data_IF_214212370550
#
_entry.id   IF_214212370550
#
_cell.length_a   1.000
_cell.length_b   1.000
_cell.length_c   1.000
_cell.angle_alpha   90.00
_cell.angle_beta   90.00
_cell.angle_gamma   90.00
#
_symmetry.space_group_name_H-M   'P 1'
#
loop_
_entity.id
_entity.type
_entity.pdbx_description
1 polymer ?
#
# COMPACT_ATOMS: atom_id res chain seq x y z
N UNK A 1 -6.20 32.33 20.80
CA UNK A 1 -7.07 31.15 21.73
C UNK A 1 -8.16 30.99 20.73
N UNK A 2 -8.53 29.65 20.80
CA UNK A 2 -9.58 29.00 20.28
C UNK A 2 -10.57 29.24 21.00
N UNK A 3 -11.81 29.08 20.32
CA UNK A 3 -12.90 29.10 21.02
C UNK A 3 -13.68 27.95 20.62
N UNK A 4 -14.21 26.90 20.79
CA UNK A 4 -14.98 25.82 19.80
C UNK A 4 -14.22 24.71 20.07
N UNK A 5 -14.38 23.81 18.92
CA UNK A 5 -15.47 24.30 17.47
C UNK A 5 -17.01 23.62 18.04
N UNK A 6 -17.88 24.10 16.98
CA UNK A 6 -19.35 23.98 17.48
C UNK A 6 -19.89 23.47 15.94
N UNK A 7 -20.84 23.17 16.09
CA UNK A 7 -21.93 22.49 14.75
C UNK A 7 -23.01 23.79 14.82
N UNK A 8 -22.90 24.45 13.89
CA UNK A 8 -23.51 25.45 13.27
C UNK A 8 -25.08 24.97 12.58
N UNK A 9 -25.98 24.36 12.74
CA UNK A 9 -27.08 23.97 12.21
C UNK A 9 -27.36 24.85 10.73
N UNK A 10 -28.03 25.94 11.04
CA UNK A 10 -28.23 26.77 9.65
C UNK A 10 -27.32 26.96 8.72
N UNK A 11 -25.66 26.68 8.98
CA UNK A 11 -24.80 26.73 7.51
C UNK A 11 -24.00 25.24 8.16
N UNK A 12 -24.90 24.50 8.25
CA UNK A 12 -24.59 22.75 8.03
C UNK A 12 -23.07 22.57 8.38
N UNK A 13 -22.43 23.56 9.04
CA UNK A 13 -20.79 23.73 9.61
C UNK A 13 -20.53 23.52 10.80
N UNK A 14 -19.10 23.38 10.92
CA UNK A 14 -18.80 23.54 11.95
C UNK A 14 -17.83 25.32 12.04
N UNK A 15 -18.19 25.36 13.33
CA UNK A 15 -17.75 26.71 13.16
C UNK A 15 -16.69 27.09 14.45
N UNK A 16 -15.98 27.80 14.66
CA UNK A 16 -15.26 28.34 15.95
C UNK A 16 -14.22 30.28 15.52
N UNK A 17 -14.00 30.13 17.23
CA UNK A 17 -13.93 31.73 17.26
C UNK A 17 -12.28 31.87 17.45
N UNK A 18 -11.39 32.63 16.59
CA UNK A 18 -9.87 32.62 16.72
C UNK A 18 -9.96 34.18 17.63
N UNK A 19 -9.37 34.45 18.87
CA UNK A 19 -9.30 35.52 19.27
C UNK A 19 -7.24 35.49 19.29
N UNK A 20 -7.08 36.91 18.27
CA UNK A 20 -5.83 37.14 18.50
C UNK A 20 -5.55 38.95 18.43
N UNK A 21 -4.37 39.20 19.61
CA UNK A 21 -4.64 40.87 19.19
C UNK A 21 -5.40 41.39 19.26
N UNK A 22 -6.72 41.24 20.08
CA UNK A 22 -7.71 42.12 20.15
C UNK A 22 -8.69 41.53 19.34
N UNK A 23 -8.29 40.87 18.03
CA UNK A 23 -9.29 40.85 17.02
C UNK A 23 -10.34 39.53 17.21
N UNK A 24 -10.89 39.28 17.08
CA UNK A 24 -11.81 37.92 16.81
C UNK A 24 -11.98 37.65 15.41
N UNK A 25 -11.67 36.49 14.92
CA UNK A 25 -11.96 35.75 13.26
C UNK A 25 -13.27 34.55 13.94
N UNK A 26 -13.76 34.33 12.51
CA UNK A 26 -14.47 33.62 12.71
C UNK A 26 -14.38 32.38 11.71
N UNK A 27 -14.14 31.15 12.21
CA UNK A 27 -13.26 30.22 10.73
C UNK A 27 -14.50 29.19 10.56
N UNK A 28 -14.70 28.98 9.62
CA UNK A 28 -16.36 27.58 9.01
C UNK A 28 -15.39 26.72 8.43
N UNK A 29 -15.62 25.49 8.73
CA UNK A 29 -15.48 24.10 7.55
C UNK A 29 -16.89 22.90 8.02
N UNK A 30 -17.15 23.43 6.48
CA UNK A 30 -18.01 22.82 5.96
C UNK A 30 -18.44 21.19 5.55
N UNK A 31 -19.38 20.80 5.82
CA UNK A 31 -18.87 19.45 4.79
C UNK A 31 -18.58 19.22 3.70
N UNK A 32 -17.81 18.24 3.39
CA UNK A 32 -16.84 17.82 2.07
C UNK A 32 -18.70 17.20 1.27
N UNK A 33 -19.11 17.64 0.39
CA UNK A 33 -19.82 17.12 -0.56
C UNK A 33 -19.65 15.37 -1.26
N UNK A 34 -18.02 15.48 -1.19
CA UNK A 34 -18.22 14.34 -1.94
C UNK A 34 -18.22 13.15 -0.99
N UNK A 35 -17.64 13.43 0.88
CA UNK A 35 -17.45 12.90 1.60
C UNK A 35 -18.62 13.24 2.89
N UNK A 36 -19.32 12.45 2.78
CA UNK A 36 -20.72 13.09 3.86
C UNK A 36 -20.05 13.14 5.77
N UNK A 37 -19.18 12.10 5.46
CA UNK A 37 -18.45 11.87 7.09
C UNK A 37 -17.43 13.48 7.27
N UNK A 38 -17.27 13.66 6.31
CA UNK A 38 -15.72 14.80 6.73
C UNK A 38 -16.26 16.13 6.39
N UNK A 39 -15.59 17.27 7.02
CA UNK A 39 -15.33 18.78 6.69
C UNK A 39 -14.10 19.16 5.97
N UNK A 40 -14.32 20.03 5.37
CA UNK A 40 -13.21 20.69 4.25
C UNK A 40 -12.16 21.61 5.79
N UNK A 41 -11.08 21.78 5.05
CA UNK A 41 -10.29 22.20 6.00
C UNK A 41 -10.64 23.97 6.57
N UNK A 42 -10.43 24.89 7.50
CA UNK A 42 -11.09 25.78 7.99
C UNK A 42 -10.27 26.82 6.98
N UNK A 43 -11.45 27.60 6.94
CA UNK A 43 -11.56 29.22 6.30
C UNK A 43 -12.17 30.04 6.95
N UNK A 44 -11.40 31.45 6.75
CA UNK A 44 -11.96 32.30 7.68
C UNK A 44 -13.33 32.84 7.26
N UNK A 45 -14.85 33.07 7.86
CA UNK A 45 -16.05 33.45 7.49
C UNK A 45 -15.70 35.55 6.54
N UNK A 46 -16.62 34.90 5.56
CA UNK A 46 -15.87 36.12 4.86
C UNK A 46 -16.94 38.14 5.75
N UNK A 47 -17.77 37.41 5.97
CA UNK A 47 -18.85 38.02 7.03
C UNK A 47 -18.78 38.14 8.61
N UNK A 48 -17.72 38.55 8.98
CA UNK A 48 -17.52 38.31 10.19
C UNK A 48 -18.53 38.95 11.45
N UNK A 49 -19.89 39.49 11.00
CA UNK A 49 -21.13 39.55 11.41
C UNK A 49 -22.68 38.80 11.75
N UNK A 50 -22.49 38.61 12.58
CA UNK A 50 -23.60 37.36 12.70
C UNK A 50 -23.99 36.86 13.99
N UNK A 51 -25.58 35.96 14.09
CA UNK A 51 -26.06 35.78 15.29
C UNK A 51 -25.94 34.54 15.13
N UNK A 52 -25.09 33.31 15.80
CA UNK A 52 -24.87 31.95 15.38
C UNK A 52 -25.49 31.24 16.17
N UNK A 53 -26.43 30.07 15.98
CA UNK A 53 -26.82 29.27 16.96
C UNK A 53 -26.19 28.15 16.78
N UNK A 54 -25.45 27.46 18.07
CA UNK A 54 -24.39 26.48 18.51
C UNK A 54 -24.14 25.51 19.32
N UNK A 55 -23.87 24.50 19.02
CA UNK A 55 -24.04 23.19 19.81
C UNK A 55 -22.17 22.48 20.07
N UNK A 56 -22.46 21.64 21.33
CA UNK A 56 -21.87 20.91 21.00
C UNK A 56 -20.09 21.55 21.71
N UNK A 57 -20.26 22.82 22.83
CA UNK A 57 -19.41 23.20 23.05
C UNK A 57 -17.99 22.83 23.68
N UNK A 58 -18.99 21.77 24.46
CA UNK A 58 -17.86 21.05 25.44
C UNK A 58 -18.03 19.20 25.01
N UNK A 59 -17.89 19.40 23.80
CA UNK A 59 -18.19 17.43 23.31
C UNK A 59 -19.50 16.80 23.18
N UNK A 60 -19.16 15.31 23.17
CA UNK A 60 -20.59 14.38 22.22
C UNK A 60 -21.51 14.60 23.53
N UNK A 61 -20.99 15.42 24.89
CA UNK A 61 -22.45 15.10 26.46
C UNK A 61 -23.23 16.34 25.80
N UNK A 62 -22.61 17.31 25.55
CA UNK A 62 -23.28 18.73 25.92
C UNK A 62 -23.89 19.26 24.48
N UNK A 63 -25.05 18.79 24.85
CA UNK A 63 -26.44 18.95 23.64
C UNK A 63 -26.73 20.54 24.49
N UNK A 64 -26.22 21.62 24.86
CA UNK A 64 -26.69 22.85 25.12
C UNK A 64 -26.87 23.65 24.01
N UNK A 65 -27.63 24.27 23.78
CA UNK A 65 -27.80 25.36 22.98
C UNK A 65 -27.70 26.59 23.12
N UNK A 66 -26.32 27.05 22.87
CA UNK A 66 -25.74 28.58 23.02
C UNK A 66 -26.08 29.11 21.84
N UNK A 67 -26.15 30.79 21.76
CA UNK A 67 -26.32 31.75 20.67
C UNK A 67 -24.71 32.42 21.12
N UNK A 68 -24.07 32.74 19.74
CA UNK A 68 -22.70 33.20 20.23
C UNK A 68 -23.31 34.57 18.88
N UNK A 69 -22.67 35.99 18.95
CA UNK A 69 -22.74 36.94 18.49
C UNK A 69 -21.46 37.89 18.19
N UNK A 70 -20.99 38.17 17.06
CA UNK A 70 -19.58 38.93 16.65
C UNK A 70 -20.22 40.17 16.70
N UNK A 71 -19.81 41.60 17.49
CA UNK A 71 -20.62 42.61 17.19
C UNK A 71 -19.22 43.65 17.47
N UNK A 72 -18.60 44.28 16.74
CA UNK A 72 -17.84 45.51 16.61
C UNK A 72 -16.22 45.11 17.25
N UNK A 73 -16.34 43.77 16.83
CA UNK A 73 -14.67 42.93 17.23
C UNK A 73 -15.10 42.76 18.77
N UNK A 74 -16.07 42.68 19.54
CA UNK A 74 -16.30 41.78 20.84
C UNK A 74 -17.22 40.24 20.28
N UNK A 75 -17.05 39.36 21.27
CA UNK A 75 -17.52 37.97 20.88
C UNK A 75 -18.36 38.10 21.78
N UNK A 76 -19.69 37.99 21.79
CA UNK A 76 -21.00 37.26 22.60
C UNK A 76 -21.38 36.09 22.86
N UNK A 77 -21.94 35.57 24.29
CA UNK A 77 -22.36 34.48 24.13
C UNK A 77 -23.84 34.62 25.40
N UNK A 78 -24.71 33.99 24.97
CA UNK A 78 -25.66 33.14 25.75
C UNK A 78 -26.73 32.11 25.97
N UNK A 79 -26.62 31.58 26.82
CA UNK A 79 -27.49 29.98 26.72
C UNK A 79 -29.10 30.30 26.58
N UNK A 80 -29.21 31.14 26.62
CA UNK A 80 -30.81 32.24 26.04
C UNK A 80 -31.90 31.99 27.51
N UNK A 81 -30.95 31.87 28.64
CA UNK A 81 -31.44 32.38 29.79
C UNK A 81 -31.71 33.87 30.17
N UNK A 82 -33.21 34.04 30.76
CA UNK A 82 -32.99 34.97 31.04
C UNK A 82 -33.32 35.75 32.89
N UNK A 83 -32.88 36.54 33.16
CA UNK A 83 -32.28 36.63 34.98
C UNK A 83 -33.82 37.03 34.69
N UNK A 84 -34.29 36.07 35.79
CA UNK A 84 -35.43 36.08 36.84
C UNK A 84 -36.09 37.50 37.48
N UNK A 85 -35.23 38.45 37.65
CA UNK A 85 -35.47 39.79 38.71
C UNK A 85 -35.71 40.73 37.74
N UNK A 86 -34.59 40.64 36.14
CA UNK A 86 -34.71 41.84 35.56
C UNK A 86 -35.61 41.49 34.20
N UNK A 87 -35.73 40.38 33.81
CA UNK A 87 -36.80 39.51 32.42
C UNK A 87 -35.41 39.99 31.87
N UNK A 88 -34.37 39.78 31.62
CA UNK A 88 -33.64 40.41 30.40
C UNK A 88 -32.41 39.01 30.02
N UNK A 89 -32.44 39.19 29.28
CA UNK A 89 -31.42 38.30 29.07
C UNK A 89 -30.20 37.88 29.42
N UNK A 90 -29.47 36.83 29.79
CA UNK A 90 -28.07 36.53 30.56
C UNK A 90 -27.63 36.59 29.49
N UNK A 91 -26.08 37.59 29.45
CA UNK A 91 -25.44 37.49 28.18
C UNK A 91 -23.99 37.83 29.09
N UNK A 92 -22.89 37.11 28.17
CA UNK A 92 -21.37 37.24 28.68
C UNK A 92 -20.65 38.00 27.31
N UNK A 93 -19.50 38.21 27.78
CA UNK A 93 -18.50 39.12 26.64
C UNK A 93 -17.46 38.26 26.76
N UNK A 94 -16.74 38.16 25.70
CA UNK A 94 -15.53 37.56 25.73
C UNK A 94 -14.31 38.61 25.77
N UNK A 95 -13.62 39.42 27.00
CA UNK A 95 -12.64 39.96 27.37
C UNK A 95 -11.87 39.71 28.01
N UNK A 96 -10.17 39.68 27.33
CA UNK A 96 -9.34 39.37 28.70
C UNK A 96 -9.05 37.90 28.81
N UNK A 97 -8.90 37.07 27.74
CA UNK A 97 -9.17 35.75 27.66
C UNK A 97 -10.37 34.89 28.81
N UNK A 98 -11.09 35.95 28.94
CA UNK A 98 -12.25 35.21 30.27
C UNK A 98 -13.89 35.78 29.35
N UNK A 99 -14.78 35.17 29.96
CA UNK A 99 -16.36 35.79 30.24
C UNK A 99 -16.39 36.70 31.19
N UNK A 100 -16.95 37.69 30.77
CA UNK A 100 -16.98 38.96 31.27
C UNK A 100 -19.09 38.82 31.37
N UNK A 101 -19.54 38.59 32.20
CA UNK A 101 -21.35 38.79 32.29
C UNK A 101 -21.36 40.46 32.08
N UNK A 102 -22.25 40.61 31.04
CA UNK A 102 -22.54 41.95 30.68
C UNK A 102 -23.83 42.47 30.95
N UNK A 103 -24.05 43.63 31.68
CA UNK A 103 -25.47 43.94 31.73
C UNK A 103 -26.40 44.60 30.28
N UNK A 104 -27.51 43.51 29.76
CA UNK A 104 -28.65 43.94 28.98
C UNK A 104 -28.72 45.22 28.40
N UNK A 105 -29.12 45.86 29.79
CA UNK A 105 -29.81 47.29 29.56
C UNK A 105 -28.41 48.27 29.42
N UNK A 106 -27.86 48.05 29.66
CA UNK A 106 -26.18 49.18 29.64
C UNK A 106 -25.82 48.79 28.17
N UNK A 107 -26.00 48.10 27.90
CA UNK A 107 -25.66 47.48 26.15
C UNK A 107 -26.20 48.15 25.45
N UNK A 108 -27.83 47.99 25.38
CA UNK A 108 -29.18 48.26 24.79
C UNK A 108 -28.91 50.19 24.90
N UNK A 109 -28.39 50.86 26.21
CA UNK A 109 -28.27 52.15 26.07
C UNK A 109 -26.98 52.92 25.16
N UNK A 110 -26.02 52.04 25.37
CA UNK A 110 -24.84 52.08 24.23
C UNK A 110 -24.83 52.29 22.84
N UNK A 111 -25.55 51.29 22.42
CA UNK A 111 -25.73 50.87 20.86
C UNK A 111 -27.06 52.33 20.37
N UNK A 112 -26.91 53.42 19.24
CA UNK A 112 -27.32 54.23 19.21
C UNK A 112 -28.64 53.20 18.29
N UNK A 113 -28.64 52.13 17.59
CA UNK A 113 -29.76 51.63 17.12
C UNK A 113 -30.17 50.04 17.71
N UNK A 114 -31.27 50.11 17.85
CA UNK A 114 -31.88 48.69 19.16
C UNK A 114 -31.21 47.51 18.18
N UNK A 115 -31.67 47.76 16.86
CA UNK A 115 -31.42 46.05 16.33
C UNK A 115 -30.09 45.93 15.94
N UNK A 116 -28.95 46.80 16.02
CA UNK A 116 -27.51 46.41 15.94
C UNK A 116 -27.15 45.69 17.55
N UNK A 117 -27.92 45.54 18.61
CA UNK A 117 -27.83 44.89 19.93
C UNK A 117 -27.65 43.67 19.43
N UNK A 118 -25.91 43.35 20.12
CA UNK A 118 -26.64 41.63 20.43
C UNK A 118 -27.61 41.08 20.78
N UNK A 119 -27.88 39.95 20.12
CA UNK A 119 -29.16 38.82 20.13
C UNK A 119 -30.45 39.60 20.11
N UNK A 120 -30.07 40.91 19.44
CA UNK A 120 -31.54 42.01 19.20
C UNK A 120 -32.98 41.53 18.99
N UNK A 121 -32.83 40.03 17.51
CA UNK A 121 -33.63 38.99 16.91
C UNK A 121 -33.33 37.32 17.37
N UNK A 122 -32.87 37.54 18.58
CA UNK A 122 -32.54 36.28 19.44
C UNK A 122 -33.90 35.15 19.55
N UNK A 123 -34.58 34.16 19.24
CA UNK A 123 -35.40 33.71 19.55
C UNK A 123 -34.77 32.48 20.15
N UNK A 124 -34.87 31.90 21.28
CA UNK A 124 -34.40 30.88 21.99
C UNK A 124 -35.69 29.52 20.74
N UNK A 125 -34.67 28.86 20.17
CA UNK A 125 -35.66 27.88 18.98
C UNK A 125 -36.47 27.15 19.94
N UNK A 126 -37.79 27.16 19.21
CA UNK A 126 -38.54 25.86 19.42
C UNK A 126 -37.96 24.88 19.21
N UNK A 127 -36.89 24.48 18.29
CA UNK A 127 -36.31 23.70 17.42
C UNK A 127 -35.31 22.36 18.79
N UNK A 128 -35.19 23.26 19.78
CA UNK A 128 -34.62 21.90 20.77
C UNK A 128 -35.15 20.48 20.94
N UNK A 129 -36.23 20.34 20.33
CA UNK A 129 -37.26 19.23 20.46
C UNK A 129 -36.31 17.80 19.55
N UNK A 130 -35.55 18.30 18.25
CA UNK A 130 -34.59 16.99 17.92
C UNK A 130 -33.21 17.49 17.73
N UNK A 131 -32.53 17.66 18.98
CA UNK A 131 -31.54 17.89 19.09
C UNK A 131 -30.00 16.75 17.67
N UNK A 132 -29.77 17.25 16.90
CA UNK A 132 -28.90 16.57 15.70
C UNK A 132 -27.78 15.42 17.01
N UNK A 133 -27.56 14.42 16.69
CA UNK A 133 -27.06 13.48 17.32
C UNK A 133 -25.07 13.79 16.76
N UNK A 134 -24.31 14.03 17.76
CA UNK A 134 -22.99 14.40 17.45
C UNK A 134 -22.42 13.49 16.71
N UNK A 135 -22.97 11.93 16.75
CA UNK A 135 -22.44 11.02 15.97
C UNK A 135 -22.69 10.82 14.17
N UNK A 136 -23.52 11.81 14.34
CA UNK A 136 -23.90 11.70 13.19
C UNK A 136 -23.36 13.41 12.17
N UNK A 137 -23.03 13.87 13.08
CA UNK A 137 -21.90 15.09 12.60
C UNK A 137 -20.52 14.81 11.86
N UNK A 138 -20.01 15.83 10.77
CA UNK A 138 -19.18 15.58 9.83
C UNK A 138 -17.84 15.81 10.66
N UNK A 139 -16.51 14.90 10.76
CA UNK A 139 -15.39 14.73 11.51
C UNK A 139 -14.81 16.05 11.20
N UNK A 140 -14.55 16.43 12.32
CA UNK A 140 -13.14 17.88 12.73
C UNK A 140 -11.79 17.72 11.84
N UNK A 141 -11.85 18.85 10.94
CA UNK A 141 -10.25 19.02 10.15
C UNK A 141 -9.31 18.23 10.51
N UNK A 142 -8.93 18.95 12.01
CA UNK A 142 -8.30 18.14 12.72
C UNK A 142 -8.16 16.71 13.20
N UNK A 143 -9.13 15.75 13.05
CA UNK A 143 -9.57 14.72 13.38
C UNK A 143 -9.45 13.54 11.83
N UNK A 144 -9.37 14.62 10.99
CA UNK A 144 -9.60 13.57 9.71
C UNK A 144 -8.12 12.70 9.47
N UNK A 145 -7.48 12.95 9.90
CA UNK A 145 -6.26 12.09 9.54
C UNK A 145 -6.11 10.52 10.44
N UNK A 146 -6.43 11.01 12.37
CA UNK A 146 -6.68 10.18 12.80
C UNK A 146 -7.76 9.05 12.31
N UNK A 147 -9.11 9.70 12.01
CA UNK A 147 -9.94 8.72 11.44
C UNK A 147 -9.90 8.38 10.59
N UNK A 148 -9.17 8.79 9.40
CA UNK A 148 -8.23 7.90 8.32
C UNK A 148 -7.62 6.68 8.87
N UNK A 149 -6.84 7.05 9.72
CA UNK A 149 -6.10 6.14 9.96
C UNK A 149 -6.34 4.98 10.76
N UNK A 150 -7.25 5.36 11.65
CA UNK A 150 -8.79 4.13 12.55
C UNK A 150 -9.54 3.52 11.28
N UNK A 151 -9.63 4.16 10.39
CA UNK A 151 -10.82 3.17 9.38
C UNK A 151 -10.06 2.38 8.73
N UNK A 152 -8.77 2.89 8.08
CA UNK A 152 -7.87 2.23 7.37
C UNK A 152 -7.25 0.79 8.01
N UNK A 153 -7.14 0.81 9.22
CA UNK A 153 -6.47 -0.45 10.40
C UNK A 153 -7.76 -1.10 10.66
N UNK A 154 -8.96 -0.55 10.85
CA UNK A 154 -10.64 -1.04 10.83
C UNK A 154 -10.82 -2.08 8.90
N UNK A 155 -10.42 -1.33 8.01
CA UNK A 155 -11.06 -2.18 6.86
C UNK A 155 -9.67 -3.19 6.47
N UNK A 156 -8.62 -3.29 7.14
CA UNK A 156 -7.24 -4.03 6.89
C UNK A 156 -7.37 -5.25 7.47
N UNK A 157 -7.57 -4.80 8.74
CA UNK A 157 -8.62 -5.66 10.02
C UNK A 157 -9.60 -6.89 9.39
N UNK A 158 -10.64 -5.96 9.02
CA UNK A 158 -11.97 -6.64 8.25
C UNK A 158 -11.46 -7.61 7.06
N UNK A 159 -10.64 -6.97 5.85
CA UNK A 159 -9.94 -7.61 4.67
C UNK A 159 -9.42 -9.27 5.75
N UNK A 160 -8.67 -9.04 6.63
CA UNK A 160 -8.05 -10.32 6.87
C UNK A 160 -8.96 -11.05 7.49
N UNK A 161 -9.80 -10.99 7.88
CA UNK A 161 -11.00 -11.27 8.41
C UNK A 161 -12.23 -12.55 7.49
N UNK A 162 -11.77 -11.99 6.30
CA UNK A 162 -12.69 -11.93 5.20
C UNK A 162 -12.60 -12.86 3.99
N UNK A 163 -11.05 -12.53 3.86
CA UNK A 163 -10.18 -13.61 2.69
C UNK A 163 -9.66 -14.52 2.73
N UNK A 164 -10.31 -15.55 2.76
CA UNK A 164 -10.04 -17.14 3.09
C UNK A 164 -9.37 -17.58 1.69
N UNK A 165 -8.12 -18.47 2.19
CA UNK A 165 -7.57 -19.30 0.80
C UNK A 165 -7.56 -20.71 1.36
N UNK A 166 -7.98 -21.86 0.49
CA UNK A 166 -8.27 -23.19 0.53
C UNK A 166 -7.08 -24.15 0.84
N UNK A 167 -5.86 -23.04 0.24
CA UNK A 167 -4.64 -23.98 0.67
C UNK A 167 -3.40 -23.38 1.54
N UNK A 168 -3.76 -22.26 2.66
CA UNK A 168 -3.15 -21.74 3.49
C UNK A 168 -3.99 -21.47 4.68
N UNK A 169 -3.07 -22.16 5.53
CA UNK A 169 -3.75 -22.30 7.08
C UNK A 169 -3.45 -21.07 7.38
N UNK A 170 -3.83 -20.85 8.75
CA UNK A 170 -4.12 -19.80 9.67
C UNK A 170 -2.83 -19.02 9.52
N UNK A 171 -1.41 -19.94 10.10
CA UNK A 171 -0.59 -19.06 10.18
C UNK A 171 0.25 -18.67 9.35
N UNK A 172 0.03 -19.42 8.28
CA UNK A 172 0.36 -18.67 6.75
C UNK A 172 -0.03 -17.77 6.12
N UNK A 173 -1.61 -17.83 6.09
CA UNK A 173 -2.60 -16.37 5.92
C UNK A 173 -2.00 -15.11 7.00
N UNK A 174 -1.58 -14.77 7.90
CA UNK A 174 -0.66 -13.88 8.96
C UNK A 174 0.70 -14.26 8.47
N UNK A 175 0.93 -14.48 8.10
CA UNK A 175 2.42 -14.55 7.28
C UNK A 175 2.29 -13.60 6.07
N UNK A 176 1.11 -14.05 4.76
CA UNK A 176 1.02 -13.50 3.97
C UNK A 176 0.69 -12.36 4.28
N UNK A 177 -0.35 -12.18 4.99
CA UNK A 177 -0.94 -10.98 5.32
C UNK A 177 -0.05 -9.56 5.99
N UNK A 178 1.07 -10.38 7.14
CA UNK A 178 2.50 -9.21 7.48
C UNK A 178 2.98 -8.97 6.31
N UNK A 179 3.04 -9.67 5.51
CA UNK A 179 3.98 -9.41 3.84
C UNK A 179 3.45 -8.29 3.17
N UNK A 180 1.84 -8.48 2.82
CA UNK A 180 0.71 -7.57 2.13
C UNK A 180 1.00 -6.16 2.58
N UNK A 181 0.87 -6.23 4.28
CA UNK A 181 0.98 -5.44 4.85
C UNK A 181 2.36 -4.23 5.01
N UNK A 182 3.34 -4.79 4.61
CA UNK A 182 4.66 -4.27 4.95
C UNK A 182 4.71 -3.46 3.51
N UNK A 183 4.32 -3.78 2.88
CA UNK A 183 4.52 -3.57 1.14
C UNK A 183 3.38 -1.88 0.73
N UNK A 184 2.00 -2.54 1.57
CA UNK A 184 1.34 -0.77 1.50
C UNK A 184 1.70 0.37 2.18
N UNK A 185 2.72 0.10 3.32
CA UNK A 185 3.14 1.05 4.03
C UNK A 185 3.61 2.02 3.16
N UNK A 186 3.92 1.96 2.24
CA UNK A 186 4.05 3.07 1.20
C UNK A 186 2.99 3.82 0.77
N UNK A 187 1.84 3.27 0.38
CA UNK A 187 0.93 3.59 -0.54
C UNK A 187 -0.31 4.12 1.39
N UNK A 188 0.60 4.67 2.08
CA UNK A 188 -0.35 5.76 3.13
C UNK A 188 -1.66 6.29 2.48
N UNK A 189 -2.77 6.53 3.57
CA UNK A 189 -3.97 7.07 2.88
C UNK A 189 -3.51 8.39 3.27
N UNK A 190 -3.27 9.03 4.08
CA UNK A 190 -2.72 10.52 3.84
C UNK A 190 -2.07 11.10 2.92
N UNK A 191 -1.41 10.23 1.91
CA UNK A 191 -0.95 10.92 1.18
C UNK A 191 -2.10 11.35 -0.22
N UNK A 192 -3.46 10.86 0.13
CA UNK A 192 -4.50 11.50 -0.87
C UNK A 192 -4.78 12.88 -0.40
N UNK A 193 -5.40 13.47 -1.18
CA UNK A 193 -6.24 14.95 -0.79
C UNK A 193 -7.63 14.54 0.01
N UNK A 194 -7.87 13.21 -0.91
CA UNK A 194 -9.79 13.10 -0.80
C UNK A 194 -9.22 11.37 -0.34
N UNK A 195 -10.59 11.25 0.06
CA UNK A 195 -10.49 9.44 0.25
C UNK A 195 -11.08 9.14 -1.00
N UNK A 196 -11.77 9.70 -1.84
CA UNK A 196 -12.14 9.08 -3.23
C UNK A 196 -10.65 8.81 -4.00
N UNK A 197 -9.88 9.83 -3.71
CA UNK A 197 -9.15 9.68 -4.85
C UNK A 197 -7.66 8.10 -4.40
N UNK A 198 -7.57 7.69 -2.87
CA UNK A 198 -7.22 6.82 -2.53
C UNK A 198 -7.89 5.53 -2.87
N UNK A 199 -9.13 5.66 -2.61
CA UNK A 199 -9.93 4.39 -3.03
C UNK A 199 -9.76 4.36 -4.92
N UNK A 200 -9.56 5.45 -5.70
CA UNK A 200 -9.44 5.08 -7.45
C UNK A 200 -8.13 4.89 -7.53
N UNK A 201 -6.78 5.36 -6.84
CA UNK A 201 -5.59 4.88 -6.92
C UNK A 201 -5.52 3.16 -6.43
N UNK A 202 -6.46 3.02 -5.36
CA UNK A 202 -6.76 1.43 -4.72
C UNK A 202 -7.00 0.81 -5.91
N UNK A 203 -8.43 0.71 -6.79
CA UNK A 203 -8.49 0.41 -7.97
C UNK A 203 -8.14 0.32 -9.14
N UNK A 204 -7.19 1.28 -9.02
CA UNK A 204 -6.64 1.73 -10.26
C UNK A 204 -5.28 0.51 -9.81
N UNK A 205 -4.69 -0.08 -8.74
CA UNK A 205 -3.78 -0.71 -8.55
C UNK A 205 -4.31 -2.43 -8.82
N UNK A 206 -5.60 -2.41 -8.36
CA UNK A 206 -5.90 -3.81 -8.53
C UNK A 206 -6.13 -3.93 -10.35
N UNK A 207 -6.50 -2.90 -10.52
CA UNK A 207 -6.85 -3.09 -12.21
C UNK A 207 -5.90 -2.98 -13.17
N UNK A 208 -4.68 -2.28 -12.71
CA UNK A 208 -3.70 -2.53 -13.39
C UNK A 208 -2.20 -2.86 -13.32
N UNK A 209 -1.52 -3.60 -13.92
CA UNK A 209 -1.24 -5.01 -13.81
C UNK A 209 0.48 -4.33 -14.17
N UNK A 210 0.79 -2.74 -14.67
CA UNK A 210 1.66 -2.33 -14.60
C UNK A 210 1.85 -1.67 -13.74
N UNK A 211 1.06 -1.71 -12.64
CA UNK A 211 1.36 -0.50 -11.46
C UNK A 211 2.68 -0.95 -10.76
N UNK A 212 3.00 0.07 -10.06
CA UNK A 212 4.37 -0.09 -9.26
C UNK A 212 4.17 -1.23 -8.37
N UNK A 213 3.18 -0.18 -7.41
CA UNK A 213 2.58 -1.12 -6.06
C UNK A 213 2.07 -2.65 -6.57
N UNK A 214 1.23 -2.71 -7.90
CA UNK A 214 0.99 -4.27 -8.04
C UNK A 214 1.96 -5.08 -8.71
N UNK A 215 3.26 -4.73 -9.21
CA UNK A 215 3.98 -5.43 -9.38
C UNK A 215 5.03 -5.77 -7.87
N UNK A 216 5.43 -4.83 -7.48
CA UNK A 216 5.44 -5.11 -5.79
C UNK A 216 5.07 -6.21 -5.00
N UNK A 217 3.46 -5.65 -4.86
CA UNK A 217 2.57 -7.14 -4.28
C UNK A 217 2.98 -8.68 -4.75
N UNK A 218 2.96 -8.78 -6.55
CA UNK A 218 3.45 -9.80 -7.07
C UNK A 218 4.65 -10.40 -6.52
N UNK A 219 5.94 -9.36 -6.80
CA UNK A 219 7.05 -9.69 -6.25
C UNK A 219 6.92 -10.33 -4.70
N UNK A 220 6.32 -9.42 -4.12
CA UNK A 220 6.08 -10.08 -2.73
C UNK A 220 5.62 -11.51 -2.64
N UNK A 221 4.25 -11.68 -3.51
CA UNK A 221 3.88 -13.06 -3.31
C UNK A 221 4.70 -14.13 -3.64
N UNK A 222 5.77 -13.96 -5.01
CA UNK A 222 6.62 -14.86 -5.76
C UNK A 222 8.07 -14.88 -4.07
N UNK A 223 8.16 -14.50 -3.26
CA UNK A 223 9.14 -14.17 -2.86
C UNK A 223 9.18 -14.59 -1.54
N UNK A 224 7.85 -14.59 -0.98
CA UNK A 224 7.61 -15.79 0.34
C UNK A 224 7.72 -17.17 0.20
N UNK A 225 8.03 -18.28 0.80
CA UNK A 225 8.92 -19.34 0.66
C UNK A 225 9.07 -20.12 1.58
N UNK A 226 7.53 -19.83 2.53
CA UNK A 226 7.12 -20.60 3.23
C UNK A 226 6.81 -22.19 2.39
N UNK A 227 6.62 -22.11 1.44
CA UNK A 227 6.52 -23.08 0.32
C UNK A 227 7.82 -24.14 0.51
N UNK A 228 9.09 -23.76 0.60
CA UNK A 228 10.30 -24.46 0.54
C UNK A 228 10.54 -25.39 2.05
N UNK A 229 9.74 -25.20 2.88
CA UNK A 229 9.76 -25.92 4.09
C UNK A 229 9.06 -27.47 4.02
N UNK A 230 8.03 -26.98 3.18
CA UNK A 230 6.92 -28.18 3.07
C UNK A 230 7.80 -29.07 2.36
N UNK A 231 8.70 -28.67 1.45
CA UNK A 231 9.17 -29.71 0.26
C UNK A 231 10.62 -30.76 1.00
N UNK A 232 11.29 -29.92 2.13
CA UNK A 232 12.87 -30.69 3.11
C UNK A 232 12.07 -32.04 3.00
N UNK A 233 11.42 -32.48 3.23
CA UNK A 233 10.70 -33.23 4.71
C UNK A 233 10.66 -34.38 3.81
N UNK A 234 10.42 -34.48 2.34
CA UNK A 234 10.12 -35.67 2.30
C UNK A 234 10.48 -36.35 0.70
N UNK A 235 11.68 -35.74 0.43
CA UNK A 235 12.76 -36.46 -0.74
C UNK A 235 13.81 -37.23 0.15
N UNK A 236 13.25 -38.63 -1.14
CA UNK A 236 14.16 -39.63 -0.73
C UNK A 236 14.95 -39.91 -2.05
N UNK A 237 16.04 -40.27 -2.15
CA UNK A 237 16.91 -40.10 -3.71
C UNK A 237 16.85 -40.64 -4.79
N UNK A 238 15.94 -40.98 -5.11
CA UNK A 238 15.96 -41.42 -6.73
C UNK A 238 15.31 -40.62 -8.02
N UNK A 239 16.25 -41.19 -9.00
CA UNK A 239 16.33 -39.60 -10.07
C UNK A 239 15.50 -39.69 -11.12
N UNK A 240 14.84 -40.65 -11.19
CA UNK A 240 13.36 -40.85 -12.25
C UNK A 240 12.52 -40.30 -11.17
N UNK A 241 11.85 -40.50 -10.04
CA UNK A 241 10.97 -39.95 -9.07
C UNK A 241 10.99 -38.33 -9.41
N UNK A 242 12.38 -38.02 -9.10
CA UNK A 242 12.77 -36.91 -8.63
C UNK A 242 12.33 -35.70 -9.87
N UNK A 243 12.72 -36.54 -11.14
CA UNK A 243 11.92 -35.58 -12.52
C UNK A 243 11.00 -35.47 -12.53
N UNK A 244 9.80 -36.65 -12.16
CA UNK A 244 8.56 -36.39 -11.87
C UNK A 244 8.17 -35.40 -10.72
N UNK A 245 8.74 -35.72 -9.21
CA UNK A 245 8.44 -35.09 -8.36
C UNK A 245 8.75 -33.05 -8.81
N UNK A 246 9.68 -33.65 -9.82
CA UNK A 246 10.15 -32.11 -10.16
C UNK A 246 9.42 -31.18 -10.80
N UNK A 247 8.77 -31.82 -12.03
CA UNK A 247 7.67 -31.10 -12.72
C UNK A 247 6.65 -31.07 -11.87
N UNK A 248 5.87 -31.74 -11.07
CA UNK A 248 5.04 -31.76 -10.03
C UNK A 248 4.72 -30.64 -8.99
N UNK A 249 6.44 -30.29 -8.83
CA UNK A 249 6.91 -29.04 -8.01
C UNK A 249 6.75 -27.96 -8.60
N UNK A 250 7.07 -27.91 -9.62
CA UNK A 250 6.86 -26.29 -10.72
C UNK A 250 5.58 -26.22 -10.32
N UNK A 251 4.95 -26.86 -11.25
CA UNK A 251 3.64 -26.48 -11.25
C UNK A 251 2.68 -26.48 -10.24
N UNK A 252 3.33 -27.22 -8.90
CA UNK A 252 2.58 -26.81 -7.70
C UNK A 252 2.72 -25.36 -7.27
N UNK A 253 4.39 -24.88 -7.46
CA UNK A 253 4.40 -23.67 -7.00
C UNK A 253 3.96 -22.34 -7.72
N UNK A 254 3.86 -23.00 -9.38
CA UNK A 254 2.89 -21.97 -9.73
C UNK A 254 1.31 -21.42 -9.27
N UNK A 255 0.87 -22.76 -9.03
CA UNK A 255 -0.35 -22.81 -8.37
C UNK A 255 -0.33 -21.55 -6.94
N UNK A 256 0.97 -22.70 -6.22
CA UNK A 256 1.06 -21.63 -4.97
C UNK A 256 1.29 -20.12 -5.43
N UNK A 257 1.78 -19.93 -6.15
CA UNK A 257 2.27 -18.33 -6.52
C UNK A 257 1.38 -17.67 -6.84
N UNK A 258 0.17 -18.46 -7.87
CA UNK A 258 -1.36 -17.87 -8.50
C UNK A 258 -2.39 -17.19 -7.11
N UNK A 259 -1.83 -18.06 -6.26
CA UNK A 259 -2.96 -18.37 -4.91
C UNK A 259 -2.89 -17.22 -4.03
N UNK A 260 -1.46 -17.22 -3.99
CA UNK A 260 -0.77 -15.89 -2.86
C UNK A 260 -0.79 -14.95 -3.38
N UNK A 261 -1.09 -14.45 -4.61
CA UNK A 261 -1.51 -13.19 -6.19
C UNK A 261 -2.76 -13.19 -5.76
N UNK A 262 -3.27 -14.20 -5.82
CA UNK A 262 -5.47 -13.83 -5.60
C UNK A 262 -5.44 -13.10 -4.37
N UNK A 263 -4.85 -14.26 -2.86
CA UNK A 263 -5.23 -13.81 -1.73
C UNK A 263 -4.75 -12.22 -1.40
N UNK A 264 -3.37 -11.64 -1.85
CA UNK A 264 -3.72 -10.13 -2.42
C UNK A 264 -4.14 -9.09 -2.27
N UNK A 265 -4.68 -9.65 -4.03
CA UNK A 265 -5.40 -8.63 -4.66
C UNK A 265 -6.83 -8.91 -3.68
N UNK A 266 -7.62 -9.92 -3.31
CA UNK A 266 -8.70 -10.23 -2.23
C UNK A 266 -8.79 -9.88 -1.17
N UNK A 267 -7.41 -9.26 -0.33
CA UNK A 267 -7.28 -8.39 0.18
C UNK A 267 -7.35 -6.87 0.34
N UNK A 268 -6.76 -6.70 -0.99
CA UNK A 268 -7.15 -4.98 -1.52
C UNK A 268 -8.68 -4.71 -2.03
N UNK A 269 -9.53 -5.83 -2.48
CA UNK A 269 -10.88 -5.70 -2.93
C UNK A 269 -11.85 -5.37 -1.73
N UNK A 270 -11.49 -6.36 -0.92
CA UNK A 270 -12.07 -6.61 0.43
C UNK A 270 -12.01 -5.03 1.63
N UNK A 271 -10.54 -4.45 1.90
CA UNK A 271 -10.48 -3.15 1.68
C UNK A 271 -11.20 -1.97 1.08
N UNK A 272 -10.69 -1.91 -0.18
CA UNK A 272 -11.51 -1.32 -0.81
C UNK A 272 -13.00 -0.93 -0.61
N UNK A 273 -13.89 -2.69 -0.50
CA UNK A 273 -15.45 -2.37 -0.34
C UNK A 273 -15.27 -1.90 1.28
N UNK A 274 -14.79 -2.37 2.09
CA UNK A 274 -15.05 -1.87 3.28
C UNK A 274 -14.97 -0.29 3.43
N UNK A 275 -14.14 0.06 3.17
CA UNK A 275 -13.89 1.69 3.13
C UNK A 275 -14.76 2.22 2.60
N UNK A 276 -14.85 2.04 1.13
CA UNK A 276 -16.07 2.65 0.05
C UNK A 276 -17.52 2.43 1.12
N UNK A 277 -17.78 1.53 1.73
CA UNK A 277 -19.09 1.50 2.76
C UNK A 277 -18.95 2.14 3.77
N UNK A 278 -17.68 2.38 4.01
CA UNK A 278 -17.80 3.22 5.67
C UNK A 278 -17.64 4.57 5.42
N UNK A 279 -17.17 5.01 4.50
CA UNK A 279 -17.52 6.56 4.21
C UNK A 279 -18.37 6.81 3.12
N UNK A 280 -19.16 5.72 2.90
CA UNK A 280 -20.70 6.26 1.83
C UNK A 280 -19.85 6.85 0.32
N UNK A 281 -18.76 6.44 0.09
CA UNK A 281 -18.40 6.79 -1.31
C UNK A 281 -18.66 5.59 -2.74
N UNK A 282 -19.60 5.74 -3.79
CA UNK A 282 -19.99 4.88 -4.29
C UNK A 282 -18.79 4.39 -5.26
N UNK A 283 -18.05 3.37 -5.04
CA UNK A 283 -17.08 2.93 -6.01
C UNK A 283 -17.53 1.51 -6.52
N UNK A 284 -17.21 1.01 -7.65
CA UNK A 284 -17.46 -0.42 -7.98
C UNK A 284 -16.31 -0.28 -7.68
N UNK A 285 -15.72 -2.00 -6.73
CA UNK A 285 -14.96 -2.90 -6.99
C UNK A 285 -15.10 -4.02 -7.49
N UNK A 286 -16.62 -4.35 -7.60
CA UNK A 286 -17.22 -5.86 -8.25
C UNK A 286 -16.73 -5.69 -9.71
N UNK A 287 -16.71 -4.51 -10.44
CA UNK A 287 -16.12 -4.97 -12.04
C UNK A 287 -14.91 -5.39 -11.74
N UNK A 288 -14.06 -5.14 -11.30
CA UNK A 288 -12.84 -5.62 -11.23
C UNK A 288 -12.16 -6.73 -10.83
N UNK A 289 -13.15 -7.53 -9.97
CA UNK A 289 -13.99 -9.17 -10.05
C UNK A 289 -13.71 -9.65 -11.21
N UNK A 290 -14.40 -9.15 -11.96
CA UNK A 290 -15.49 -9.80 -13.23
C UNK A 290 -14.25 -9.65 -13.99
N UNK A 291 -13.48 -8.90 -14.49
CA UNK A 291 -12.23 -9.18 -15.14
C UNK A 291 -11.41 -9.94 -14.69
N UNK A 292 -10.77 -10.27 -13.42
CA UNK A 292 -10.47 -11.30 -13.22
C UNK A 292 -10.93 -12.63 -13.00
N UNK A 293 -12.25 -12.82 -13.03
CA UNK A 293 -13.19 -14.06 -12.89
C UNK A 293 -12.90 -14.18 -15.06
N UNK A 294 -13.17 -13.59 -15.05
CA UNK A 294 -13.04 -13.82 -16.95
C UNK A 294 -11.96 -14.33 -17.35
N UNK A 295 -10.59 -14.26 -16.72
CA UNK A 295 -9.42 -13.93 -17.01
C UNK A 295 -9.47 -15.26 -16.40
N UNK A 296 -9.31 -15.54 -15.08
CA UNK A 296 -9.30 -16.70 -14.52
C UNK A 296 -9.94 -18.49 -15.54
N UNK A 297 -11.08 -17.47 -15.91
CA UNK A 297 -11.86 -18.61 -17.00
C UNK A 297 -11.44 -19.27 -18.18
N UNK A 298 -10.59 -18.14 -18.31
CA UNK A 298 -9.49 -18.09 -19.80
C UNK A 298 -8.51 -18.72 -19.53
N UNK A 299 -7.35 -19.06 -18.31
CA UNK A 299 -6.64 -20.11 -17.53
C UNK A 299 -7.10 -21.28 -17.36
N UNK A 300 -8.51 -21.16 -16.83
CA UNK A 300 -8.42 -22.54 -15.94
C UNK A 300 -9.62 -24.10 -17.56
N UNK A 301 -9.70 -23.19 -18.20
CA UNK A 301 -10.14 -24.61 -19.58
C UNK A 301 -9.41 -25.31 -20.26
N UNK A 302 -8.26 -25.70 -19.58
CA UNK A 302 -7.35 -26.66 -20.21
C UNK A 302 -7.73 -27.93 -18.73
N UNK A 303 -8.47 -28.63 -19.80
CA UNK A 303 -9.05 -30.00 -19.04
C UNK A 303 -7.95 -30.90 -18.72
N UNK A 304 -7.36 -31.00 -17.83
CA UNK A 304 -6.41 -31.91 -17.36
C UNK A 304 -7.09 -33.30 -18.00
N UNK A 305 -6.14 -33.87 -18.89
CA UNK A 305 -6.78 -34.97 -19.47
C UNK A 305 -6.15 -35.81 -18.54
N UNK A 306 -6.66 -36.82 -17.68
CA UNK A 306 -5.94 -37.37 -16.23
C UNK A 306 -5.85 -38.79 -17.17
N UNK A 307 -7.09 -38.89 -17.73
CA UNK A 307 -6.91 -40.70 -18.53
C UNK A 307 -7.38 -40.42 -19.84
N UNK A 308 -6.42 -40.31 -21.00
CA UNK A 308 -6.15 -40.56 -22.36
C UNK A 308 -5.91 -42.15 -22.55
N UNK A 309 -6.69 -42.85 -21.86
CA UNK A 309 -6.13 -44.02 -22.09
C UNK A 309 -8.00 -44.89 -22.45
N UNK A 310 -8.82 -44.47 -23.58
CA UNK A 310 -9.75 -44.73 -24.24
C UNK A 310 -9.07 -44.09 -25.83
N UNK A 311 -9.38 -45.67 -27.03
CA UNK A 311 -9.71 -45.66 -27.98
C UNK A 311 -11.19 -45.19 -28.38
N UNK A 312 -11.42 -44.19 -29.25
CA UNK A 312 -12.33 -43.38 -29.53
C UNK A 312 -13.27 -44.07 -30.47
N UNK A 313 -14.52 -44.90 -30.52
CA UNK A 313 -15.09 -45.03 -31.45
C UNK A 313 -15.45 -43.80 -32.89
N UNK A 314 -15.77 -44.68 -33.85
CA UNK A 314 -15.58 -43.63 -35.28
C UNK A 314 -17.33 -43.26 -35.14
N UNK A 315 -17.73 -41.84 -34.92
CA UNK A 315 -18.71 -41.08 -35.42
C UNK A 315 -19.17 -40.35 -34.90
N UNK A 316 -19.43 -38.84 -34.65
CA UNK A 316 -19.83 -37.98 -34.38
C UNK A 316 -19.60 -36.75 -35.44
N UNK A 317 -19.99 -36.53 -36.22
CA UNK A 317 -20.29 -35.43 -36.73
C UNK A 317 -20.40 -33.98 -36.26
N UNK A 318 -19.54 -33.58 -35.72
CA UNK A 318 -19.79 -32.02 -34.69
C UNK A 318 -18.39 -31.18 -35.02
N UNK A 319 -19.46 -30.06 -36.17
CA UNK A 319 -19.35 -28.77 -36.32
C UNK A 319 -17.85 -28.50 -35.66
N UNK A 320 -17.22 -28.56 -37.22
CA UNK A 320 -15.40 -27.86 -37.40
C UNK A 320 -16.16 -26.28 -37.06
N UNK A 321 -15.53 -25.64 -35.84
CA UNK A 321 -15.03 -24.33 -35.31
C UNK A 321 -14.15 -23.97 -35.42
N UNK A 322 -13.37 -23.21 -36.24
CA UNK A 322 -11.78 -23.49 -36.23
C UNK A 322 -11.15 -23.45 -35.10
N UNK A 323 -10.63 -24.60 -34.52
CA UNK A 323 -9.38 -25.04 -33.40
C UNK A 323 -8.07 -24.49 -33.86
N UNK A 324 -7.71 -23.43 -34.25
CA UNK A 324 -6.52 -22.65 -34.79
C UNK A 324 -5.78 -21.61 -34.38
N UNK A 325 -6.70 -20.92 -33.33
CA UNK A 325 -5.81 -19.80 -32.73
C UNK A 325 -5.55 -19.42 -31.02
N UNK A 326 -6.27 -21.06 -30.41
CA UNK A 326 -6.00 -20.63 -28.96
C UNK A 326 -4.86 -21.26 -28.24
N UNK A 327 -4.44 -22.64 -28.63
CA UNK A 327 -2.97 -22.56 -28.88
C UNK A 327 -1.43 -22.00 -28.51
N UNK A 328 -1.60 -20.82 -29.40
CA UNK A 328 -0.74 -20.03 -29.18
C UNK A 328 -0.49 -19.19 -28.52
N UNK A 329 -1.86 -18.19 -27.74
CA UNK A 329 -2.02 -17.56 -26.53
C UNK A 329 -1.49 -18.16 -25.55
N UNK A 330 -2.09 -19.63 -25.55
CA UNK A 330 -1.37 -19.79 -24.08
C UNK A 330 -0.15 -20.29 -24.18
N UNK A 331 0.53 -20.61 -25.18
CA UNK A 331 1.89 -20.59 -25.13
C UNK A 331 3.05 -19.34 -25.13
N UNK A 332 2.06 -18.66 -25.27
CA UNK A 332 2.74 -16.79 -25.17
C UNK A 332 2.32 -16.39 -23.92
N UNK A 333 1.27 -17.01 -22.98
CA UNK A 333 1.33 -16.05 -21.37
C UNK A 333 2.43 -17.06 -20.72
N UNK A 334 2.57 -18.68 -21.13
CA UNK A 334 3.36 -19.24 -20.72
C UNK A 334 4.87 -19.12 -20.76
N UNK A 335 5.20 -18.47 -21.89
CA UNK A 335 6.90 -18.49 -22.33
C UNK A 335 6.83 -16.63 -21.24
N UNK A 336 6.00 -15.69 -21.44
CA UNK A 336 6.23 -14.82 -20.00
C UNK A 336 5.87 -14.86 -19.07
N UNK A 337 5.24 -16.16 -18.47
CA UNK A 337 5.53 -15.92 -17.21
C UNK A 337 6.87 -16.62 -17.02
N UNK A 338 7.49 -17.53 -17.41
CA UNK A 338 8.27 -18.15 -17.38
C UNK A 338 9.85 -17.40 -17.50
N UNK A 339 9.71 -16.50 -18.28
CA UNK A 339 10.29 -15.62 -18.97
C UNK A 339 10.90 -14.84 -17.32
N UNK A 340 9.40 -14.20 -16.85
CA UNK A 340 9.54 -13.54 -15.53
C UNK A 340 9.90 -14.22 -14.30
N UNK A 341 10.08 -15.40 -13.98
CA UNK A 341 10.15 -16.24 -13.32
C UNK A 341 11.46 -16.82 -13.23
N UNK A 342 12.53 -16.70 -14.27
CA UNK A 342 13.45 -16.54 -15.25
C UNK A 342 14.34 -15.18 -14.56
N UNK A 343 13.96 -14.26 -14.88
CA UNK A 343 14.31 -12.63 -14.25
C UNK A 343 14.53 -13.28 -12.96
N UNK A 344 13.01 -13.07 -11.93
CA UNK A 344 13.31 -13.13 -10.89
C UNK A 344 14.45 -13.93 -10.13
N UNK A 345 14.94 -15.35 -10.53
CA UNK A 345 15.98 -16.12 -10.03
C UNK A 345 17.34 -15.04 -10.44
N UNK A 346 17.48 -14.69 -11.90
CA UNK A 346 18.53 -13.70 -12.23
C UNK A 346 18.87 -12.58 -11.01
N UNK A 347 17.53 -12.05 -11.09
CA UNK A 347 17.89 -10.56 -9.75
C UNK A 347 18.18 -11.40 -8.45
N UNK A 348 17.62 -12.20 -7.97
CA UNK A 348 18.22 -12.70 -6.22
C UNK A 348 19.05 -13.51 -6.61
N UNK A 349 20.22 -13.67 -7.87
CA UNK A 349 21.61 -14.81 -7.72
C UNK A 349 22.09 -13.44 -7.67
N UNK A 350 21.83 -12.21 -8.36
CA UNK A 350 22.85 -11.06 -7.94
C UNK A 350 22.74 -10.62 -7.02
N UNK A 351 21.21 -9.95 -5.97
CA UNK A 351 20.66 -9.85 -4.98
C UNK A 351 22.14 -10.51 -3.38
N UNK A 352 22.15 -11.60 -3.85
CA UNK A 352 22.70 -12.99 -3.03
C UNK A 352 24.37 -12.55 -3.08
N UNK A 353 24.48 -12.33 -4.25
CA UNK A 353 25.71 -11.98 -4.18
C UNK A 353 26.32 -11.06 -4.23
N UNK A 354 25.94 -9.86 -4.39
CA UNK A 354 26.04 -8.53 -3.75
C UNK A 354 26.35 -8.91 -2.27
N UNK A 355 25.13 -9.19 -1.29
CA UNK A 355 25.11 -9.22 -0.23
C UNK A 355 26.41 -10.69 0.42
N UNK A 356 26.16 -11.19 -0.21
CA UNK A 356 27.77 -12.24 0.18
C UNK A 356 28.60 -11.61 0.30
N UNK A 357 29.11 -11.19 -1.04
CA UNK A 357 30.24 -9.86 -1.42
C UNK A 357 30.82 -8.77 0.12
N UNK A 358 29.73 -8.48 0.36
CA UNK A 358 29.27 -7.26 1.36
C UNK A 358 29.85 -8.03 2.35
N UNK A 359 29.27 -9.06 2.92
CA UNK A 359 28.92 -9.76 4.31
C UNK A 359 30.64 -10.04 4.81
N UNK A 360 31.06 -10.95 3.42
CA UNK A 360 32.78 -10.68 3.31
C UNK A 360 33.43 -9.78 3.61
N UNK A 361 33.38 -8.56 2.84
CA UNK A 361 34.07 -7.42 2.80
C UNK A 361 34.12 -6.73 4.57
N UNK A 362 32.70 -6.54 5.26
CA UNK A 362 32.73 -6.40 6.67
C UNK A 362 32.88 -7.39 7.84
N UNK A 363 33.67 -8.46 7.07
CA UNK A 363 34.03 -10.05 8.38
C UNK A 363 33.46 -10.41 8.86
N UNK A 364 32.23 -10.07 8.71
CA UNK A 364 30.55 -10.72 9.07
C UNK A 364 30.82 -12.17 9.47
N UNK A 365 30.71 -12.52 10.57
CA UNK A 365 31.24 -13.54 11.46
C UNK A 365 29.72 -14.97 10.95
N UNK A 366 28.71 -14.26 10.54
CA UNK A 366 28.03 -15.52 9.66
C UNK A 366 28.34 -16.09 8.38
N UNK A 367 28.72 -14.97 8.03
CA UNK A 367 29.19 -15.32 5.84
C UNK A 367 30.09 -16.65 6.34
N UNK A 368 30.22 -17.53 5.39
CA UNK A 368 30.52 -18.88 5.24
C UNK A 368 32.22 -18.02 4.44
N UNK A 369 33.05 -18.32 5.56
CA UNK A 369 34.52 -18.07 5.26
C UNK A 369 35.00 -19.06 4.20
N UNK A 370 34.43 -19.91 3.83
CA UNK A 370 34.78 -20.41 2.57
C UNK A 370 35.44 -20.42 1.56
N UNK A 371 35.70 -18.87 1.30
CA UNK A 371 37.09 -17.97 0.22
C UNK A 371 37.79 -17.93 1.08
N UNK A 372 38.38 -17.70 2.09
CA UNK A 372 39.14 -17.55 2.77
C UNK A 372 39.22 -16.34 4.01
N UNK A 373 40.38 -16.16 4.97
CA UNK A 373 40.55 -14.79 5.03
C UNK A 373 41.56 -13.39 4.47
N UNK A 374 41.12 -12.43 4.43
CA UNK A 374 42.19 -11.59 3.69
C UNK A 374 43.55 -11.90 3.78
N UNK A 375 44.08 -11.71 3.06
CA UNK A 375 45.23 -11.74 2.93
C UNK A 375 45.88 -10.18 2.82
N UNK A 376 47.10 -9.71 3.68
CA UNK A 376 47.69 -8.58 4.22
C UNK A 376 47.45 -7.70 2.57
N UNK A 377 47.47 -8.32 1.30
CA UNK A 377 47.40 -7.65 0.48
C UNK A 377 45.88 -7.30 -0.45
N UNK A 378 45.31 -8.14 -0.44
CA UNK A 378 43.67 -8.23 -0.82
C UNK A 378 43.19 -7.03 -0.20
N UNK A 379 43.16 -6.02 0.88
CA UNK A 379 42.01 -5.38 1.43
C UNK A 379 42.31 -4.20 0.54
N UNK A 380 43.93 -3.48 -0.25
CA UNK A 380 44.23 -2.51 -1.16
C UNK A 380 43.47 -2.61 -2.20
N UNK A 381 42.79 -3.94 -2.83
CA UNK A 381 42.55 -4.17 -4.34
C UNK A 381 40.97 -4.47 -4.06
N UNK A 382 40.55 -5.13 -3.37
CA UNK A 382 38.79 -5.23 -2.58
C UNK A 382 38.53 -3.91 -1.96
N UNK A 383 38.60 -2.66 -2.14
CA UNK A 383 38.40 -1.54 -1.19
C UNK A 383 36.74 -1.19 -1.70
N UNK A 384 36.12 0.08 -1.16
CA UNK A 384 34.84 0.68 -1.03
C UNK A 384 34.46 1.26 -2.25
N UNK A 385 35.54 0.69 -3.44
CA UNK A 385 34.99 0.99 -4.67
C UNK A 385 34.05 -0.04 -5.22
N UNK A 386 34.53 -1.48 -5.11
CA UNK A 386 34.11 -2.69 -5.53
C UNK A 386 33.08 -2.86 -4.62
N UNK A 387 33.02 -2.28 -3.48
CA UNK A 387 31.51 -2.45 -3.39
C UNK A 387 30.23 -1.84 -3.72
N UNK A 388 30.82 -0.38 -3.60
CA UNK A 388 30.02 0.86 -4.71
C UNK A 388 29.83 0.01 -6.31
N UNK A 389 30.65 -0.50 -6.77
CA UNK A 389 30.35 -1.13 -8.12
C UNK A 389 29.06 -2.11 -8.47
N UNK A 390 29.76 -3.30 -6.94
CA UNK A 390 28.60 -4.41 -7.00
C UNK A 390 26.96 -4.22 -6.59
N UNK A 391 27.16 -2.71 -5.62
CA UNK A 391 25.73 -2.52 -5.26
C UNK A 391 25.06 -1.91 -6.17
N UNK A 392 25.96 -0.66 -7.32
CA UNK A 392 25.25 -0.70 -8.41
C UNK A 392 24.82 -1.25 -9.38
N UNK A 393 25.83 -2.84 -10.14
CA UNK A 393 25.59 -3.28 -10.88
C UNK A 393 24.04 -4.14 -10.49
N UNK A 394 23.78 -4.56 -9.19
CA UNK A 394 22.88 -5.05 -8.45
C UNK A 394 21.60 -4.34 -9.28
N UNK A 395 22.20 -3.22 -9.01
CA UNK A 395 20.60 -2.05 -9.13
C UNK A 395 20.00 -1.85 -10.83
N UNK A 396 21.34 -2.21 -11.54
CA UNK A 396 21.33 -2.27 -12.83
C UNK A 396 20.55 -3.38 -13.27
N UNK A 397 20.92 -4.66 -12.82
CA UNK A 397 20.01 -5.99 -13.35
C UNK A 397 18.89 -5.73 -12.36
N UNK A 398 18.79 -5.54 -11.42
CA UNK A 398 17.41 -5.18 -11.03
C UNK A 398 16.15 -4.11 -11.82
N UNK A 399 16.63 -3.56 -12.61
CA UNK A 399 15.88 -2.29 -13.50
C UNK A 399 15.28 -3.29 -14.86
N UNK A 400 16.76 -3.99 -15.16
CA UNK A 400 16.60 -4.41 -17.04
C UNK A 400 15.56 -5.52 -16.73
N UNK A 401 14.83 -5.58 -17.99
CA UNK A 401 14.18 -7.31 -18.54
C UNK A 401 15.70 -7.95 -18.81
N UNK A 402 15.15 -9.42 -18.76
CA UNK A 402 15.66 -10.61 -18.98
C UNK A 402 17.02 -10.51 -19.66
N UNK A 403 16.60 -10.74 -21.05
CA UNK A 403 17.73 -10.33 -21.95
C UNK A 403 18.94 -9.08 -22.01
N UNK A 404 18.59 -8.03 -21.13
CA UNK A 404 19.54 -6.68 -20.53
C UNK A 404 20.23 -7.20 -19.32
N UNK A 405 19.12 -8.17 -18.69
CA UNK A 405 20.36 -8.58 -17.14
C UNK A 405 21.17 -9.27 -17.39
N UNK A 406 21.12 -10.50 -18.49
CA UNK A 406 21.78 -11.58 -18.95
C UNK A 406 23.12 -10.97 -19.72
N UNK A 407 22.55 -9.91 -20.80
CA UNK A 407 23.52 -9.23 -21.38
C UNK A 407 24.46 -8.40 -20.29
N UNK A 408 23.73 -7.93 -19.34
CA UNK A 408 25.24 -7.20 -18.21
C UNK A 408 25.80 -7.98 -17.34
N UNK A 409 25.37 -9.02 -17.00
CA UNK A 409 25.97 -9.96 -16.65
C UNK A 409 26.96 -10.49 -17.58
N UNK A 410 27.01 -10.89 -18.62
CA UNK A 410 27.93 -11.75 -19.39
C UNK A 410 29.20 -10.57 -20.24
N UNK A 411 28.61 -9.42 -20.23
CA UNK A 411 29.78 -7.85 -20.15
C UNK A 411 30.43 -7.86 -19.23
N UNK A 412 30.15 -8.08 -17.89
CA UNK A 412 30.90 -7.53 -16.59
C UNK A 412 32.03 -9.33 -16.44
N UNK A 413 31.28 -10.02 -16.87
CA UNK A 413 32.15 -11.35 -16.43
C UNK A 413 32.93 -11.20 -18.16
N UNK A 414 32.91 -11.02 -19.20
CA UNK A 414 33.67 -11.17 -19.89
C UNK A 414 34.88 -9.41 -20.23
N UNK A 415 34.65 -8.34 -19.35
CA UNK A 415 35.44 -7.31 -19.07
C UNK A 415 36.87 -7.83 -18.82
N UNK A 416 37.54 -7.50 -20.10
CA UNK A 416 39.20 -6.90 -19.73
C UNK A 416 39.81 -7.18 -18.84
N UNK A 417 39.63 -6.45 -17.41
CA UNK A 417 39.51 -5.97 -16.19
C UNK A 417 39.32 -6.77 -14.86
N UNK A 418 37.72 -7.85 -15.25
CA UNK A 418 37.42 -8.57 -14.50
C UNK A 418 38.46 -9.89 -13.76
N UNK A 419 38.43 -9.50 -12.57
CA UNK A 419 39.34 -10.29 -11.70
C UNK A 419 38.18 -11.73 -11.16
N UNK A 420 38.96 -12.96 -11.30
CA UNK A 420 38.44 -14.33 -10.94
C UNK A 420 39.09 -15.09 -9.64
N UNK A 421 39.60 -13.51 -9.08
CA UNK A 421 40.10 -14.51 -7.76
C UNK A 421 38.99 -14.72 -6.49
N UNK A 422 39.61 -15.67 -5.48
CA UNK A 422 38.28 -15.94 -4.12
C UNK A 422 38.20 -14.76 -3.30
N UNK A 423 37.95 -13.49 -3.65
CA UNK A 423 37.64 -12.67 -3.27
C UNK A 423 37.04 -11.23 -3.87
N UNK A 424 36.98 -11.60 -5.19
CA UNK A 424 36.35 -10.75 -6.61
C UNK A 424 34.62 -10.84 -6.30
N UNK A 425 34.06 -9.72 -6.35
CA UNK A 425 32.88 -9.80 -6.57
C UNK A 425 32.51 -10.67 -8.09
N UNK A 426 32.95 -11.07 -8.67
CA UNK A 426 33.18 -12.21 -9.75
C UNK A 426 32.70 -13.61 -9.94
N UNK A 427 33.37 -13.88 -8.71
CA UNK A 427 33.21 -15.22 -8.04
C UNK A 427 32.45 -15.71 -6.92
N UNK A 428 31.62 -14.24 -6.03
CA UNK A 428 30.70 -14.25 -5.73
C UNK A 428 29.35 -14.36 -6.39
N UNK A 429 29.17 -14.00 -7.76
CA UNK A 429 28.30 -13.87 -8.85
C UNK A 429 28.24 -15.07 -9.15
N UNK A 430 29.26 -15.62 -9.62
CA UNK A 430 29.65 -17.20 -10.20
C UNK A 430 28.64 -17.96 -8.92
N UNK A 431 29.42 -18.57 -7.99
CA UNK A 431 28.29 -18.96 -7.02
C UNK A 431 27.13 -18.64 -7.14
N UNK A 432 26.22 -17.46 -7.28
CA UNK A 432 24.75 -17.90 -6.92
C UNK A 432 24.51 -18.05 -8.46
N UNK A 433 25.41 -17.66 -9.59
CA UNK A 433 24.85 -18.10 -11.26
C UNK A 433 24.78 -19.97 -11.72
N UNK A 434 26.00 -20.23 -11.29
CA UNK A 434 26.01 -21.58 -11.09
C UNK A 434 24.92 -22.60 -10.20
N UNK A 435 23.86 -21.85 -9.15
CA UNK A 435 22.59 -22.42 -8.84
C UNK A 435 21.30 -22.62 -9.76
N UNK A 436 21.48 -21.49 -10.83
CA UNK A 436 20.63 -21.57 -11.52
C UNK A 436 20.43 -22.62 -12.93
N UNK A 437 19.58 -23.42 -12.74
CA UNK A 437 19.53 -24.73 -13.52
C UNK A 437 19.23 -24.14 -15.21
N UNK A 438 18.74 -22.95 -15.57
CA UNK A 438 18.35 -23.16 -16.78
C UNK A 438 19.10 -22.81 -17.54
N UNK A 439 20.52 -22.12 -17.07
CA UNK A 439 21.76 -21.06 -17.25
C UNK A 439 22.46 -21.97 -17.75
N UNK A 440 23.32 -21.03 -18.39
CA UNK A 440 24.81 -21.84 -18.80
C UNK A 440 25.79 -21.85 -17.88
N UNK A 441 25.60 -21.05 -17.05
CA UNK A 441 26.70 -20.74 -15.89
C UNK A 441 26.74 -22.06 -15.01
N UNK A 442 25.50 -22.72 -15.02
CA UNK A 442 25.95 -24.09 -14.06
C UNK A 442 26.72 -24.98 -14.17
N UNK A 443 27.41 -24.93 -15.17
CA UNK A 443 28.26 -25.51 -15.84
C UNK A 443 29.74 -25.52 -15.24
N UNK A 444 30.06 -24.50 -14.93
CA UNK A 444 31.28 -23.55 -14.37
C UNK A 444 31.04 -24.30 -12.83
N UNK A 445 32.20 -24.81 -12.41
CA UNK A 445 33.21 -25.54 -11.21
C UNK A 445 33.97 -24.10 -10.62
N UNK A 446 34.63 -23.96 -9.56
CA UNK A 446 35.30 -23.35 -8.86
C UNK A 446 36.46 -24.45 -8.57
N UNK A 447 37.49 -24.17 -9.12
CA UNK A 447 38.64 -25.24 -8.57
C UNK A 447 38.43 -25.44 -6.82
N UNK A 448 38.47 -26.37 -6.52
CA UNK A 448 38.20 -26.91 -5.27
C UNK A 448 39.25 -26.69 -4.18
N UNK A 449 40.45 -26.75 -4.72
CA UNK A 449 41.34 -26.56 -3.61
C UNK A 449 42.00 -24.49 -3.46
N UNK A 450 41.78 -23.76 -4.91
CA UNK A 450 41.97 -22.67 -4.77
C UNK A 450 41.05 -21.64 -4.52
N UNK A 451 39.91 -22.05 -4.77
CA UNK A 451 38.02 -21.36 -4.45
C UNK A 451 38.38 -20.55 -5.46
N UNK A 452 38.35 -20.92 -6.75
CA UNK A 452 38.60 -20.07 -8.25
C UNK A 452 37.82 -20.26 -9.05
N UNK A 453 37.40 -19.49 -10.12
CA UNK A 453 36.86 -19.70 -10.97
C UNK A 453 38.23 -20.07 -12.15
N UNK A 454 38.28 -20.57 -13.11
CA UNK A 454 39.01 -20.18 -14.82
C UNK A 454 38.63 -19.12 -15.41
N UNK A 455 38.98 -18.15 -15.51
CA UNK A 455 38.44 -16.73 -16.32
C UNK A 455 38.88 -17.49 -18.01
N UNK A 456 39.40 -18.45 -18.27
CA UNK A 456 39.69 -19.21 -19.63
C UNK A 456 38.20 -20.24 -19.81
N UNK A 457 37.75 -20.62 -18.91
CA UNK A 457 36.34 -21.50 -18.95
C UNK A 457 35.24 -20.72 -18.61
N UNK A 458 35.35 -19.29 -18.35
CA UNK A 458 34.19 -18.60 -17.89
C UNK A 458 33.93 -17.93 -19.61
N UNK A 459 35.41 -17.41 -20.48
CA UNK A 459 35.57 -16.73 -21.52
C UNK A 459 34.79 -17.71 -22.25
N UNK A 460 35.37 -18.97 -21.94
CA UNK A 460 34.69 -20.09 -23.36
C UNK A 460 33.32 -20.60 -23.44
N UNK A 461 32.88 -20.90 -22.40
CA UNK A 461 31.87 -21.25 -22.36
C UNK A 461 30.82 -19.56 -22.84
N UNK A 462 31.02 -18.49 -22.21
CA UNK A 462 30.71 -17.45 -23.29
C UNK A 462 30.48 -16.78 -24.24
N UNK A 463 31.66 -17.76 -25.01
CA UNK A 463 31.76 -17.56 -26.50
C UNK A 463 31.15 -18.43 -27.21
N UNK A 464 31.41 -19.47 -26.63
CA UNK A 464 30.94 -20.62 -27.23
C UNK A 464 29.87 -20.94 -27.66
N UNK A 465 29.20 -19.76 -28.07
CA UNK A 465 27.71 -19.61 -28.47
C UNK A 465 26.57 -20.54 -27.77
N UNK A 466 26.16 -21.11 -26.86
CA UNK A 466 25.46 -21.72 -25.79
C UNK A 466 24.53 -20.44 -26.05
N UNK A 467 23.99 -19.88 -27.45
CA UNK A 467 22.86 -19.06 -27.62
C UNK A 467 21.92 -19.14 -26.67
N UNK A 468 21.36 -18.50 -25.43
CA UNK A 468 20.43 -17.74 -25.37
C UNK A 468 19.39 -18.17 -26.73
N UNK A 469 18.47 -18.83 -26.83
CA UNK A 469 17.36 -18.51 -27.84
C UNK A 469 16.92 -17.48 -27.68
N UNK A 470 17.27 -16.60 -27.79
CA UNK A 470 16.48 -15.00 -27.65
C UNK A 470 15.61 -14.51 -29.08
#
# INVERSE_FOLDING_TARGET
MTIGPFWCPELDSWLRFITESDEVRVQISTRNPEENKLCRAWEDLPDKKGTWLLYFSHGPNDNSEAAYCLYENTLYYTEGETNRLTGNLELSRWAAQVWEPVNYNRLLKSIKNPQDVPFASYKKSEHADNPLVFSSLPILPEEISAFKQDILKKARQHARNNVESPLFNEAQLDFLYSQFSDELDEFSFDSFETSLDYLRALKEIISNREHSVHQKLNARAAATDFDREIFVATADHNTQEFIRTYNSDEQRRRRLYAEKKEYFFNLLIEEGKYLARELGIDIDFSSVLAVEEERRAEHVLVPFNRDAGIDYPPNSDLIEVGEFQFEELDRYADEQLMEDIELIDLRTAVANAQENYEKWYKKDNSCRNDRGPNGFFSWFRHGKTGQQFAAAFKNEVNTADKISAIASINEFLLAPKTAYHRHSFASFLLDELTKLKEFPWKSLKADATINRYSKAEVVELLNSGLSFHI
#
